data_IF_783735952994
#
_entry.id   IF_783735952994
#
_cell.length_a   1.000
_cell.length_b   1.000
_cell.length_c   1.000
_cell.angle_alpha   90.00
_cell.angle_beta   90.00
_cell.angle_gamma   90.00
#
_symmetry.space_group_name_H-M   'P 1'
#
loop_
_entity.id
_entity.type
_entity.pdbx_description
1 polymer ?
#
# COMPACT_ATOMS: atom_id res chain seq x y z
N UNK A 1 3.77 22.30 -1.57
CA UNK A 1 4.05 24.06 -0.69
C UNK A 1 3.32 23.27 0.51
N UNK A 2 3.17 24.17 1.47
CA UNK A 2 1.68 24.34 2.38
C UNK A 2 0.40 24.24 1.59
N UNK A 3 -0.40 23.56 2.10
CA UNK A 3 -1.52 24.15 1.58
C UNK A 3 -2.03 23.85 0.64
N UNK A 4 -1.39 23.15 -0.55
CA UNK A 4 -0.89 22.50 -1.65
C UNK A 4 -2.07 21.06 -1.80
N UNK A 5 -3.17 21.49 -2.21
CA UNK A 5 -3.70 20.79 -2.61
C UNK A 5 -3.36 19.11 -3.08
N UNK A 6 -3.57 17.78 -3.01
CA UNK A 6 -3.20 16.60 -3.11
C UNK A 6 -4.21 15.39 -3.37
N UNK A 7 -4.13 14.90 -4.42
CA UNK A 7 -5.58 13.56 -4.59
C UNK A 7 -4.58 12.02 -4.04
N UNK A 8 -5.17 11.28 -3.34
CA UNK A 8 -4.71 9.98 -3.26
C UNK A 8 -5.51 9.05 -3.44
N UNK A 9 -4.88 8.17 -4.31
CA UNK A 9 -5.79 7.26 -4.60
C UNK A 9 -5.36 6.04 -4.46
N UNK A 10 -5.98 5.12 -3.07
CA UNK A 10 -6.02 3.97 -2.85
C UNK A 10 -7.10 2.62 -3.14
N UNK A 11 -6.34 2.36 -4.24
CA UNK A 11 -6.87 0.78 -4.27
C UNK A 11 -5.99 -0.30 -5.42
N UNK A 12 -6.27 -1.57 -5.54
CA UNK A 12 -5.76 -2.67 -5.92
C UNK A 12 -6.53 -3.30 -7.17
N UNK A 13 -6.19 -4.28 -7.05
CA UNK A 13 -6.81 -5.71 -8.26
C UNK A 13 -7.74 -5.95 -8.51
N UNK A 14 -8.68 -4.88 -7.68
CA UNK A 14 -10.13 -5.74 -7.71
C UNK A 14 -10.48 -7.12 -7.24
N UNK A 15 -10.89 -7.73 -7.77
CA UNK A 15 -11.73 -9.22 -7.76
C UNK A 15 -10.86 -10.10 -8.49
N UNK A 16 -9.75 -9.80 -9.34
CA UNK A 16 -8.95 -10.68 -9.99
C UNK A 16 -7.79 -10.90 -9.04
N UNK A 17 -7.14 -10.40 -8.06
CA UNK A 17 -5.86 -10.26 -7.48
C UNK A 17 -6.44 -10.77 -6.28
N UNK A 18 -7.77 -11.13 -5.73
CA UNK A 18 -8.32 -11.91 -4.54
C UNK A 18 -8.31 -13.60 -4.93
N UNK A 19 -8.67 -13.33 -6.60
CA UNK A 19 -9.24 -14.75 -6.85
C UNK A 19 -8.01 -15.34 -7.29
N UNK A 20 -6.81 -14.80 -8.03
CA UNK A 20 -5.78 -15.41 -8.00
C UNK A 20 -4.91 -15.78 -6.17
N UNK A 21 -4.93 -15.23 -5.35
CA UNK A 21 -4.58 -15.51 -4.74
C UNK A 21 -5.33 -16.91 -3.87
N UNK A 22 -6.95 -16.76 -3.73
CA UNK A 22 -7.94 -18.14 -3.77
C UNK A 22 -7.01 -19.30 -4.37
N UNK A 23 -7.48 -19.12 -5.79
CA UNK A 23 -6.33 -20.50 -6.39
C UNK A 23 -5.20 -21.07 -6.39
N UNK A 24 -4.39 -20.00 -6.00
CA UNK A 24 -3.54 -20.47 -5.75
C UNK A 24 -3.16 -20.91 -4.05
N UNK A 25 -3.74 -20.77 -3.12
CA UNK A 25 -3.99 -21.18 -1.64
C UNK A 25 -3.90 -22.79 -2.11
N UNK A 26 -5.28 -23.19 -3.18
CA UNK A 26 -5.34 -24.61 -3.10
C UNK A 26 -4.34 -25.43 -3.49
N UNK A 27 -3.55 -24.53 -4.48
CA UNK A 27 -2.47 -24.89 -5.57
C UNK A 27 -1.09 -25.28 -4.12
N UNK A 28 -0.55 -23.97 -3.66
CA UNK A 28 0.25 -24.25 -2.41
C UNK A 28 -0.11 -25.07 -1.32
N UNK A 29 -1.70 -25.41 -0.85
CA UNK A 29 -1.33 -26.98 0.16
C UNK A 29 -1.29 -27.62 -0.58
N UNK A 30 -1.56 -28.01 -1.90
CA UNK A 30 -0.44 -29.41 -2.53
C UNK A 30 0.22 -29.54 -2.67
N UNK A 31 1.27 -27.82 -2.94
CA UNK A 31 2.55 -28.26 -3.05
C UNK A 31 3.53 -28.32 -1.86
N UNK A 32 2.68 -28.25 -0.73
CA UNK A 32 3.45 -28.57 0.99
C UNK A 32 3.33 -30.03 1.12
N UNK A 33 2.78 -30.52 0.64
CA UNK A 33 3.04 -31.81 0.90
C UNK A 33 3.58 -32.73 -0.17
N UNK A 34 3.70 -31.96 -1.29
CA UNK A 34 4.37 -32.63 -2.31
C UNK A 34 5.94 -32.42 -2.35
N UNK A 35 6.30 -31.24 -1.54
CA UNK A 35 7.64 -30.89 -1.72
C UNK A 35 8.22 -31.27 0.15
N UNK A 36 6.99 -31.85 0.72
CA UNK A 36 7.67 -32.50 2.00
C UNK A 36 7.91 -30.84 2.97
N UNK A 37 7.33 -29.54 2.95
CA UNK A 37 7.40 -28.90 3.95
C UNK A 37 6.85 -28.60 4.80
N UNK A 38 7.14 -29.06 5.91
CA UNK A 38 6.93 -28.29 7.51
C UNK A 38 6.29 -26.85 7.64
N UNK A 39 4.63 -27.21 7.79
CA UNK A 39 4.09 -25.63 8.26
C UNK A 39 4.09 -25.43 10.08
N UNK A 40 4.07 -24.36 10.50
CA UNK A 40 3.99 -24.14 11.47
C UNK A 40 1.81 -23.71 11.47
N UNK A 41 1.73 -23.26 10.72
CA UNK A 41 0.08 -22.98 10.65
C UNK A 41 -0.15 -23.37 9.16
N UNK A 42 -1.45 -23.92 8.92
CA UNK A 42 -1.74 -24.01 7.64
C UNK A 42 -1.94 -22.77 6.27
N UNK A 43 -1.91 -21.71 7.27
CA UNK A 43 -2.07 -20.51 6.33
C UNK A 43 -0.75 -20.14 5.89
N UNK A 44 0.53 -20.27 6.14
CA UNK A 44 1.15 -20.21 5.92
C UNK A 44 2.00 -20.74 4.73
N UNK A 45 1.19 -21.85 3.85
CA UNK A 45 0.69 -22.40 2.45
C UNK A 45 1.49 -22.05 1.51
N UNK A 46 3.14 -22.55 1.32
CA UNK A 46 3.72 -22.61 0.45
C UNK A 46 4.49 -23.17 -0.96
N UNK A 47 5.02 -22.85 -2.07
CA UNK A 47 5.84 -23.25 -2.39
C UNK A 47 7.33 -23.12 -3.03
N UNK A 48 8.45 -23.65 -3.33
CA UNK A 48 9.69 -23.16 -3.65
C UNK A 48 9.53 -22.31 -5.09
N UNK A 49 10.11 -21.12 -4.72
CA UNK A 49 10.15 -20.05 -6.13
C UNK A 49 10.44 -20.87 -7.18
N UNK A 50 11.24 -22.01 -7.39
CA UNK A 50 12.21 -22.05 -8.14
C UNK A 50 11.16 -23.60 -9.52
N UNK A 51 9.89 -23.78 -8.06
CA UNK A 51 8.97 -24.84 -8.77
C UNK A 51 8.41 -24.57 -9.48
N UNK A 52 7.20 -25.14 -10.44
CA UNK A 52 6.47 -25.15 -11.66
C UNK A 52 4.80 -23.46 -11.00
N UNK A 53 4.71 -24.36 -9.65
CA UNK A 53 3.42 -23.76 -8.52
C UNK A 53 4.60 -22.08 -8.48
N UNK A 54 5.41 -22.24 -7.95
CA UNK A 54 6.01 -20.64 -7.58
C UNK A 54 6.00 -19.86 -8.55
N UNK A 55 6.80 -20.58 -9.44
CA UNK A 55 6.35 -19.41 -11.13
C UNK A 55 5.64 -19.24 -11.17
N UNK A 56 4.77 -20.18 -11.52
CA UNK A 56 3.27 -19.88 -11.79
C UNK A 56 2.45 -18.72 -11.19
N UNK A 57 2.63 -18.88 -9.81
CA UNK A 57 1.96 -17.73 -8.84
C UNK A 57 2.58 -16.19 -9.14
N UNK A 58 4.09 -16.46 -8.99
CA UNK A 58 4.70 -15.05 -9.47
C UNK A 58 4.49 -14.96 -10.60
N UNK A 59 3.81 -15.04 -11.77
CA UNK A 59 3.65 -14.10 -13.01
C UNK A 59 2.12 -14.58 -12.65
N UNK A 60 1.38 -15.11 -11.99
CA UNK A 60 -0.35 -14.78 -11.89
C UNK A 60 -0.20 -13.41 -11.36
N UNK A 61 0.58 -13.13 -9.96
CA UNK A 61 0.22 -12.31 -8.86
C UNK A 61 1.05 -11.20 -10.06
N UNK A 62 1.98 -10.98 -10.44
CA UNK A 62 2.93 -10.03 -11.85
C UNK A 62 1.42 -9.73 -12.63
N UNK A 63 0.73 -10.29 -12.98
CA UNK A 63 -0.37 -10.12 -14.16
C UNK A 63 -1.85 -9.48 -12.67
N UNK A 64 -1.83 -9.95 -11.96
CA UNK A 64 -2.79 -9.28 -10.70
C UNK A 64 -2.03 -7.48 -10.26
N UNK A 65 -1.18 -7.46 -10.58
CA UNK A 65 -0.35 -6.30 -10.26
C UNK A 65 -0.58 -5.36 -11.20
N UNK A 66 -0.24 -6.08 -12.44
CA UNK A 66 -0.46 -4.93 -13.62
C UNK A 66 -1.80 -4.26 -13.85
N UNK A 67 -3.23 -5.52 -13.90
CA UNK A 67 -4.46 -4.80 -13.41
C UNK A 67 -4.49 -4.23 -12.73
N UNK A 68 -3.95 -4.09 -11.16
CA UNK A 68 -3.90 -2.81 -10.60
C UNK A 68 -3.41 -1.89 -10.64
N UNK A 69 -1.85 -1.09 -11.36
CA UNK A 69 -1.91 -0.32 -11.96
C UNK A 69 -2.37 0.25 -12.79
N UNK A 70 -3.02 -0.57 -14.07
CA UNK A 70 -3.93 0.13 -14.88
C UNK A 70 -5.23 0.53 -14.40
N UNK A 71 -5.79 0.27 -13.03
CA UNK A 71 -6.81 0.62 -12.36
C UNK A 71 -6.76 1.82 -11.91
N UNK A 72 -5.48 1.82 -11.22
CA UNK A 72 -5.20 3.47 -11.00
C UNK A 72 -4.83 4.33 -11.70
N UNK A 73 -4.34 4.21 -12.79
CA UNK A 73 -4.20 4.70 -14.08
C UNK A 73 -5.13 5.21 -14.86
N UNK A 74 -6.24 4.22 -15.12
CA UNK A 74 -7.61 5.21 -15.68
C UNK A 74 -8.31 5.75 -14.42
N UNK A 75 -8.35 5.42 -12.72
CA UNK A 75 -8.70 6.11 -11.94
C UNK A 75 -8.24 7.84 -11.52
N UNK A 76 -6.70 8.13 -11.92
CA UNK A 76 -5.84 8.76 -12.23
C UNK A 76 -6.71 9.53 -13.31
N UNK A 77 -6.88 8.96 -14.60
CA UNK A 77 -7.31 10.29 -15.61
C UNK A 77 -8.89 10.12 -15.72
N UNK A 78 -9.51 9.87 -14.69
CA UNK A 78 -10.65 10.53 -14.56
C UNK A 78 -10.67 11.55 -13.69
N UNK A 79 -9.86 11.06 -12.84
CA UNK A 79 -9.49 12.49 -11.44
C UNK A 79 -9.36 13.55 -11.91
N UNK A 80 -8.33 13.44 -13.51
CA UNK A 80 -8.06 14.59 -13.92
C UNK A 80 -9.36 15.27 -14.78
N UNK A 81 -9.95 14.72 -15.08
CA UNK A 81 -11.16 15.28 -15.94
C UNK A 81 -12.37 15.75 -14.51
N UNK A 82 -12.61 15.50 -14.11
CA UNK A 82 -13.78 15.69 -13.25
C UNK A 82 -13.32 17.18 -12.54
N UNK A 83 -11.69 17.25 -12.24
CA UNK A 83 -11.43 18.59 -11.88
C UNK A 83 -11.02 19.36 -13.14
N UNK A 84 -10.51 19.28 -14.18
CA UNK A 84 -10.28 19.94 -15.15
C UNK A 84 -11.93 20.57 -15.28
N UNK A 85 -12.92 20.18 -15.55
CA UNK A 85 -14.19 20.26 -15.66
C UNK A 85 -14.99 21.26 -14.54
N UNK A 86 -14.27 21.08 -13.22
CA UNK A 86 -15.08 21.74 -12.38
C UNK A 86 -14.61 23.19 -11.87
N UNK A 87 -12.93 23.42 -12.22
CA UNK A 87 -12.24 24.36 -12.02
C UNK A 87 -12.29 25.00 -13.65
N UNK A 88 -12.70 24.79 -14.43
CA UNK A 88 -12.55 25.21 -16.12
C UNK A 88 -11.43 25.77 -16.34
N UNK A 89 -10.90 24.86 -16.66
CA UNK A 89 -9.17 24.67 -16.22
C UNK A 89 -8.31 23.33 -17.03
N UNK A 90 -7.13 23.24 -17.66
CA UNK A 90 -6.86 21.82 -17.97
C UNK A 90 -5.68 21.48 -16.91
N UNK A 91 -5.56 19.81 -16.96
CA UNK A 91 -4.90 19.19 -16.17
C UNK A 91 -3.58 19.95 -15.70
N UNK A 92 -3.04 20.26 -16.95
CA UNK A 92 -1.66 20.88 -16.99
C UNK A 92 -1.47 21.90 -16.18
N UNK A 93 -2.42 22.85 -16.41
CA UNK A 93 -2.44 24.22 -16.13
C UNK A 93 -2.89 23.90 -14.20
N UNK A 94 -3.48 22.93 -13.74
CA UNK A 94 -3.74 22.83 -12.49
C UNK A 94 -2.59 21.71 -11.80
N UNK A 95 -1.56 21.67 -12.62
CA UNK A 95 -0.27 20.82 -12.26
C UNK A 95 -0.62 19.40 -11.71
N UNK A 96 -1.36 18.84 -12.60
CA UNK A 96 -2.12 17.25 -11.80
C UNK A 96 -1.34 16.23 -12.17
N UNK A 97 0.22 16.53 -11.11
CA UNK A 97 1.06 15.56 -11.58
C UNK A 97 1.10 14.50 -10.61
N UNK A 98 1.42 13.08 -11.28
CA UNK A 98 1.60 11.73 -10.13
C UNK A 98 2.83 12.31 -9.14
N UNK A 99 2.79 11.73 -8.21
CA UNK A 99 3.94 12.26 -7.26
C UNK A 99 4.68 10.67 -7.46
N UNK A 100 3.91 9.60 -6.72
CA UNK A 100 4.40 8.46 -6.94
C UNK A 100 3.31 7.32 -6.93
N UNK A 101 3.54 6.56 -7.45
CA UNK A 101 3.01 4.98 -7.15
C UNK A 101 3.82 3.72 -6.68
N UNK A 102 2.69 3.47 -5.42
CA UNK A 102 3.16 2.27 -4.50
C UNK A 102 2.61 0.86 -4.22
N UNK A 103 2.88 -0.09 -4.17
CA UNK A 103 2.23 -1.77 -4.30
C UNK A 103 2.80 -1.71 -2.35
N UNK A 104 1.59 -2.39 -1.71
CA UNK A 104 2.02 -2.99 -0.89
C UNK A 104 1.64 -3.59 -0.11
N UNK A 105 1.00 -4.33 -1.12
CA UNK A 105 0.97 -5.89 -0.96
C UNK A 105 1.30 -7.08 -2.52
N UNK A 106 2.57 -7.04 -2.10
CA UNK A 106 3.28 -7.37 -3.62
C UNK A 106 4.23 -8.29 -2.81
N UNK A 107 5.17 -9.22 -4.04
CA UNK A 107 5.99 -9.73 -3.95
C UNK A 107 7.05 -9.66 -4.90
N UNK A 108 8.55 -8.85 -4.58
CA UNK A 108 9.40 -8.82 -5.56
C UNK A 108 10.41 -9.17 -5.67
N UNK A 109 11.39 -10.11 -6.27
CA UNK A 109 12.71 -10.19 -6.55
C UNK A 109 13.59 -9.00 -6.59
N UNK A 110 14.62 -8.97 -5.56
CA UNK A 110 15.13 -7.79 -5.35
C UNK A 110 16.59 -8.28 -4.86
N UNK A 111 17.51 -7.28 -5.04
CA UNK A 111 19.11 -7.82 -4.29
C UNK A 111 19.43 -6.91 -3.05
N UNK A 112 19.80 -7.86 -1.77
CA UNK A 112 20.05 -7.28 -0.79
C UNK A 112 21.57 -7.94 0.26
N UNK A 113 21.76 -7.19 0.85
CA UNK A 113 23.00 -7.50 1.36
C UNK A 113 23.25 -7.83 2.81
N UNK A 114 23.14 -9.66 2.94
CA UNK A 114 23.18 -10.11 4.13
C UNK A 114 24.34 -10.76 4.65
N UNK A 115 25.08 -9.94 4.93
CA UNK A 115 26.71 -10.61 6.24
C UNK A 115 27.89 -10.08 5.01
N UNK A 116 27.62 -9.22 4.14
CA UNK A 116 28.61 -8.58 3.74
C UNK A 116 28.55 -9.44 2.19
N UNK A 117 27.19 -9.89 1.62
CA UNK A 117 27.06 -10.93 0.31
C UNK A 117 26.01 -10.26 -0.31
N UNK A 118 25.60 -10.15 -1.75
CA UNK A 118 24.71 -9.65 -2.53
C UNK A 118 23.82 -10.87 -2.48
N UNK A 119 22.72 -10.80 -2.07
CA UNK A 119 21.69 -12.06 -2.41
C UNK A 119 20.50 -11.27 -2.91
N UNK A 120 20.07 -12.40 -3.91
CA UNK A 120 18.85 -11.88 -4.50
C UNK A 120 17.85 -12.90 -4.16
N UNK A 121 17.06 -11.94 -3.46
CA UNK A 121 15.64 -12.67 -2.25
C UNK A 121 13.63 -12.11 -3.09
N UNK A 122 13.04 -13.20 -2.62
CA UNK A 122 11.79 -12.69 -3.17
C UNK A 122 11.42 -12.04 -2.12
N UNK A 123 11.28 -10.57 -1.95
CA UNK A 123 10.48 -10.19 -0.60
C UNK A 123 9.27 -10.00 -0.52
N UNK A 124 8.70 -10.74 0.30
CA UNK A 124 7.71 -10.30 0.26
C UNK A 124 6.98 -9.17 1.24
N UNK A 125 5.72 -8.17 0.70
CA UNK A 125 5.29 -7.17 1.80
C UNK A 125 3.86 -7.40 1.49
N UNK A 126 3.30 -7.67 2.76
CA UNK A 126 1.91 -7.33 3.13
C UNK A 126 1.61 -6.48 3.81
N UNK A 127 0.72 -5.28 3.48
CA UNK A 127 0.65 -4.32 4.49
C UNK A 127 2.33 -3.70 4.44
N UNK A 128 2.82 -3.19 4.02
CA UNK A 128 4.00 -3.24 3.72
C UNK A 128 4.54 -2.31 2.71
N UNK A 129 5.51 -1.13 2.25
CA UNK A 129 6.16 -0.72 1.33
C UNK A 129 7.19 -0.40 1.28
N UNK A 130 7.57 -0.99 -0.52
CA UNK A 130 8.99 -0.69 -0.91
C UNK A 130 9.42 1.16 0.01
N UNK A 131 10.78 1.49 0.41
CA UNK A 131 11.50 2.31 0.84
C UNK A 131 12.96 2.32 0.48
N UNK A 132 13.13 2.37 -0.85
CA UNK A 132 14.39 2.32 -1.63
C UNK A 132 15.12 3.85 -1.38
N UNK A 133 16.62 3.31 -1.16
CA UNK A 133 17.26 4.72 -0.11
C UNK A 133 18.08 6.00 -1.52
N UNK A 134 18.01 7.06 -0.98
CA UNK A 134 18.89 7.58 -2.38
C UNK A 134 19.77 6.73 -2.88
N UNK A 135 20.04 7.49 -4.06
CA UNK A 135 21.14 7.03 -4.83
C UNK A 135 20.52 5.70 -6.06
N UNK A 136 19.50 5.23 -4.79
CA UNK A 136 19.51 3.71 -5.69
C UNK A 136 18.53 3.40 -6.80
N UNK A 137 19.15 2.94 -7.87
CA UNK A 137 18.83 2.89 -9.52
C UNK A 137 17.43 2.83 -9.65
N UNK A 138 16.98 2.02 -9.09
CA UNK A 138 15.23 1.72 -9.23
C UNK A 138 14.32 2.89 -9.10
N UNK A 139 14.83 3.98 -8.75
CA UNK A 139 14.21 5.37 -8.11
C UNK A 139 14.51 6.20 -9.44
N UNK A 140 12.86 7.22 -9.90
CA UNK A 140 12.97 7.70 -11.50
C UNK A 140 13.90 8.68 -10.47
N UNK A 141 14.47 9.66 -11.76
CA UNK A 141 15.89 10.58 -11.22
C UNK A 141 15.27 11.59 -10.69
N UNK A 142 14.46 12.38 -10.95
CA UNK A 142 13.60 13.12 -9.90
C UNK A 142 13.60 13.31 -8.19
N UNK A 143 13.47 11.94 -8.14
CA UNK A 143 13.67 11.57 -6.54
C UNK A 143 15.11 11.18 -6.26
N UNK A 144 15.91 10.36 -7.10
CA UNK A 144 17.07 9.69 -7.06
C UNK A 144 17.91 9.98 -5.54
N UNK A 145 18.18 11.52 -5.61
CA UNK A 145 18.80 12.19 -4.68
C UNK A 145 18.03 12.50 -3.29
N UNK A 146 16.78 11.99 -2.97
CA UNK A 146 16.60 12.50 -1.65
C UNK A 146 15.66 11.06 -1.18
N UNK A 147 15.73 10.10 -2.04
CA UNK A 147 15.18 8.52 -1.79
C UNK A 147 13.65 8.33 -2.17
N UNK A 148 13.42 7.08 -2.31
CA UNK A 148 11.52 6.63 -3.11
C UNK A 148 10.67 7.08 -1.70
N UNK A 149 9.57 7.89 -2.80
CA UNK A 149 8.38 8.76 -1.66
C UNK A 149 8.00 7.22 -1.71
N UNK A 150 7.24 7.31 -0.44
CA UNK A 150 6.56 6.47 0.11
C UNK A 150 5.25 7.31 0.89
N UNK A 151 4.49 6.07 -0.02
CA UNK A 151 2.80 6.96 0.52
C UNK A 151 1.76 6.61 1.73
N UNK A 152 1.57 7.03 2.81
CA UNK A 152 1.09 6.59 3.70
C UNK A 152 -0.24 6.88 4.31
N UNK A 153 -1.41 6.42 3.62
CA UNK A 153 -2.76 6.51 3.40
C UNK A 153 -3.19 6.76 5.09
N UNK A 154 -3.51 7.42 5.61
CA UNK A 154 -4.81 7.45 6.91
C UNK A 154 -5.93 7.14 6.42
N UNK A 155 -6.46 7.07 7.52
CA UNK A 155 -8.41 6.75 7.49
C UNK A 155 -8.94 7.74 6.95
N UNK A 156 -10.00 7.51 7.22
CA UNK A 156 -11.13 8.98 6.99
C UNK A 156 -11.32 9.93 7.39
N UNK A 157 -11.18 10.36 8.69
CA UNK A 157 -10.79 11.31 9.29
C UNK A 157 -9.79 11.60 9.41
N UNK A 158 -8.11 11.05 9.54
CA UNK A 158 -7.38 11.39 10.14
C UNK A 158 -6.27 12.14 8.71
N UNK A 159 -4.81 11.88 9.29
CA UNK A 159 -4.09 12.76 8.42
C UNK A 159 -3.31 11.44 7.23
N UNK A 160 -2.76 11.91 5.96
CA UNK A 160 -1.99 10.85 5.61
C UNK A 160 -0.59 11.62 5.71
N UNK A 161 0.40 10.73 5.35
CA UNK A 161 2.04 10.71 5.19
C UNK A 161 3.25 10.80 4.20
N UNK A 162 3.48 11.70 3.68
CA UNK A 162 4.53 11.11 2.27
C UNK A 162 5.94 10.79 3.10
N UNK A 163 6.17 10.00 3.12
CA UNK A 163 7.75 9.44 3.63
C UNK A 163 9.15 8.85 2.58
N UNK A 164 10.09 9.51 2.73
CA UNK A 164 11.45 8.61 1.69
C UNK A 164 12.10 7.33 2.35
N UNK A 165 12.48 6.55 1.24
CA UNK A 165 13.12 5.65 2.26
C UNK A 165 14.81 5.78 2.50
N UNK A 166 15.23 4.97 3.12
CA UNK A 166 16.80 5.08 3.72
C UNK A 166 17.40 3.92 3.71
N UNK A 167 18.71 4.22 3.64
CA UNK A 167 19.52 3.49 4.10
C UNK A 167 19.55 2.60 4.81
N UNK A 168 18.96 2.94 6.61
CA UNK A 168 18.64 2.15 7.32
C UNK A 168 17.69 0.92 6.89
N UNK A 169 16.49 1.18 6.08
CA UNK A 169 15.65 0.66 5.85
C UNK A 169 16.31 -0.58 4.91
N UNK A 170 17.26 -0.53 4.07
CA UNK A 170 18.32 -1.30 3.24
C UNK A 170 18.67 -2.65 3.99
N UNK A 171 19.10 -2.21 5.30
CA UNK A 171 20.17 -2.38 5.74
C UNK A 171 19.15 -3.39 6.83
N UNK A 172 17.94 -2.79 7.59
CA UNK A 172 16.81 -3.44 8.68
C UNK A 172 15.96 -4.19 8.43
N UNK A 173 15.31 -3.70 7.15
CA UNK A 173 13.90 -4.36 6.43
C UNK A 173 13.91 -4.68 5.31
N UNK A 174 14.92 -4.84 4.25
CA UNK A 174 15.27 -5.41 2.86
C UNK A 174 14.26 -3.84 2.30
N UNK A 175 14.62 -3.00 2.15
CA UNK A 175 13.97 -1.47 1.94
C UNK A 175 12.62 -1.50 1.95
N UNK A 176 12.20 -1.68 2.86
CA UNK A 176 10.90 -1.73 3.72
C UNK A 176 10.59 -0.99 4.84
N UNK A 177 8.95 -0.23 4.60
CA UNK A 177 8.30 1.06 5.68
C UNK A 177 7.31 0.33 5.88
N UNK A 178 6.14 0.75 6.88
CA UNK A 178 4.97 0.96 7.00
C UNK A 178 4.24 1.29 5.82
N UNK A 179 2.73 1.23 5.43
CA UNK A 179 1.73 1.05 4.70
C UNK A 179 0.49 2.26 5.00
N UNK A 180 0.23 1.97 6.75
CA UNK A 180 -0.62 2.59 7.19
C UNK A 180 -0.59 2.37 8.34
N UNK A 181 -1.75 2.86 9.23
CA UNK A 181 -2.59 2.98 10.65
C UNK A 181 -2.55 1.00 11.03
N UNK A 182 -2.93 0.35 9.80
CA UNK A 182 -3.13 -0.88 10.36
C UNK A 182 -4.62 -1.27 11.35
N UNK A 183 -5.62 -1.91 10.75
CA UNK A 183 -6.99 -2.05 11.80
C UNK A 183 -6.24 -2.76 12.90
N UNK A 184 -7.44 -2.03 14.34
CA UNK A 184 -7.80 -2.80 15.38
C UNK A 184 -8.59 -3.51 15.33
N UNK A 185 -9.77 -3.44 14.87
CA UNK A 185 -10.79 -3.85 14.50
C UNK A 185 -11.23 -4.47 13.78
N UNK A 186 -12.14 -5.99 13.76
CA UNK A 186 -12.81 -6.77 12.23
C UNK A 186 -14.15 -5.41 12.15
N UNK A 187 -14.32 -5.70 10.72
CA UNK A 187 -15.47 -5.03 9.86
C UNK A 187 -16.59 -5.12 10.80
N UNK A 188 -16.95 -6.11 11.19
CA UNK A 188 -17.98 -6.46 12.01
C UNK A 188 -18.48 -5.83 13.31
N UNK A 189 -16.31 -5.94 13.94
CA UNK A 189 -17.08 -5.04 15.36
C UNK A 189 -17.06 -3.25 15.20
N UNK A 190 -16.90 -3.36 14.17
CA UNK A 190 -16.62 -1.20 13.73
C UNK A 190 -17.90 -1.14 13.36
N UNK A 191 -18.61 -1.80 12.52
CA UNK A 191 -20.33 -1.69 12.41
C UNK A 191 -20.84 -2.09 13.15
N UNK A 192 -20.73 -2.66 14.21
CA UNK A 192 -21.47 -2.82 15.71
C UNK A 192 -21.39 -1.54 16.48
N UNK A 193 -19.87 -1.05 16.74
CA UNK A 193 -19.63 0.07 17.66
C UNK A 193 -20.50 1.20 16.45
N UNK A 194 -20.34 1.72 15.29
CA UNK A 194 -20.73 2.63 14.73
C UNK A 194 -22.34 2.43 14.88
N UNK A 195 -23.14 1.63 15.00
CA UNK A 195 -24.61 1.40 15.21
C UNK A 195 -25.38 2.62 16.36
N UNK A 196 -25.83 3.43 15.49
CA UNK A 196 -26.49 4.53 16.23
C UNK A 196 -25.66 6.00 15.96
N UNK A 197 -24.45 6.16 15.39
CA UNK A 197 -23.23 6.91 14.86
C UNK A 197 -24.09 7.68 13.23
N UNK A 198 -23.90 8.84 13.41
CA UNK A 198 -24.11 9.34 12.08
C UNK A 198 -22.63 9.54 11.68
N UNK A 199 -21.80 8.86 11.43
CA UNK A 199 -20.31 9.14 11.18
C UNK A 199 -19.71 10.01 9.71
N UNK A 200 -20.86 10.25 8.97
CA UNK A 200 -20.96 11.74 7.87
C UNK A 200 -20.82 12.95 8.96
N UNK A 201 -21.94 12.82 9.51
CA UNK A 201 -21.84 13.93 10.11
C UNK A 201 -20.54 14.54 10.70
N UNK A 202 -20.21 13.40 11.87
CA UNK A 202 -19.09 13.56 12.44
C UNK A 202 -17.60 13.74 11.79
N UNK A 203 -17.97 13.49 10.67
CA UNK A 203 -16.36 13.90 9.61
C UNK A 203 -16.85 15.42 9.19
N UNK A 204 -18.53 15.85 8.52
CA UNK A 204 -18.65 16.76 8.40
C UNK A 204 -18.75 18.06 9.43
N UNK A 205 -19.08 17.94 10.40
CA UNK A 205 -17.86 18.96 11.49
C UNK A 205 -16.72 18.81 11.44
N UNK A 206 -15.68 18.50 11.13
CA UNK A 206 -14.72 17.95 11.17
C UNK A 206 -14.05 19.40 9.92
N UNK A 207 -14.86 19.65 8.59
CA UNK A 207 -14.51 19.96 7.44
C UNK A 207 -14.56 19.16 6.39
N UNK A 208 -14.84 17.62 6.59
CA UNK A 208 -14.29 16.26 5.60
C UNK A 208 -15.70 16.14 5.20
N UNK A 209 -15.70 16.57 3.69
CA UNK A 209 -16.66 15.77 2.97
C UNK A 209 -16.60 14.23 2.54
N UNK A 210 -17.74 13.54 2.63
CA UNK A 210 -17.59 11.93 2.28
C UNK A 210 -18.62 11.49 1.58
N UNK A 211 -18.58 10.80 0.52
CA UNK A 211 -19.09 10.35 -0.63
C UNK A 211 -18.96 8.75 -0.40
N UNK A 212 -19.77 7.95 0.16
CA UNK A 212 -19.68 6.45 0.03
C UNK A 212 -21.38 6.36 -0.49
N UNK A 213 -20.60 4.52 -1.01
CA UNK A 213 -21.53 3.83 -1.68
C UNK A 213 -23.08 3.23 -0.53
N UNK A 214 -22.86 3.33 0.80
CA UNK A 214 -23.42 3.41 1.99
C UNK A 214 -22.55 3.54 3.20
N UNK A 215 -24.27 3.90 3.99
CA UNK A 215 -23.49 3.99 5.36
C UNK A 215 -22.70 2.85 6.23
N UNK A 216 -22.98 1.49 5.75
CA UNK A 216 -21.93 0.51 6.15
C UNK A 216 -20.88 0.64 6.06
N UNK A 217 -20.73 0.69 4.70
CA UNK A 217 -19.35 0.96 4.25
C UNK A 217 -18.66 2.28 4.87
N UNK A 218 -19.18 3.12 5.20
CA UNK A 218 -18.50 4.27 5.77
C UNK A 218 -18.05 3.89 7.56
N UNK A 219 -19.16 2.46 7.87
CA UNK A 219 -18.90 2.35 9.01
C UNK A 219 -17.76 1.55 9.34
N UNK A 220 -17.51 0.51 8.38
CA UNK A 220 -16.48 -0.19 8.49
C UNK A 220 -15.06 0.43 8.47
N UNK A 221 -15.02 1.15 8.06
CA UNK A 221 -13.87 2.27 7.92
C UNK A 221 -13.76 3.75 8.76
N UNK A 222 -14.51 3.47 9.95
CA UNK A 222 -14.20 4.80 10.97
C UNK A 222 -12.99 4.93 11.62
N UNK A 223 -12.77 6.00 11.88
CA UNK A 223 -11.43 6.23 11.96
C UNK A 223 -10.60 5.20 13.55
N UNK A 224 -11.71 5.02 14.51
CA UNK A 224 -11.44 4.15 15.92
C UNK A 224 -11.57 2.64 15.42
N UNK A 225 -11.34 2.49 13.97
CA UNK A 225 -11.18 0.58 13.72
C UNK A 225 -9.60 0.94 13.29
N UNK A 226 -8.84 2.22 13.57
CA UNK A 226 -7.67 2.07 13.04
C UNK A 226 -6.30 2.41 14.26
N UNK A 227 -5.42 2.07 14.00
CA UNK A 227 -4.33 2.89 15.02
C UNK A 227 -4.31 3.94 14.63
N UNK A 228 -3.80 4.84 15.25
CA UNK A 228 -3.12 6.44 15.42
C UNK A 228 -1.94 6.37 13.94
N UNK A 229 -2.16 6.51 12.91
CA UNK A 229 -1.16 6.53 11.51
C UNK A 229 0.25 7.71 12.32
N UNK A 230 -0.54 8.59 13.11
CA UNK A 230 0.49 9.42 13.48
C UNK A 230 1.99 8.62 14.19
N UNK A 231 1.44 8.18 15.01
CA UNK A 231 2.48 7.34 15.47
C UNK A 231 3.23 6.22 14.79
N UNK A 232 2.14 5.59 14.28
CA UNK A 232 2.86 4.22 13.25
C UNK A 232 4.20 5.38 12.27
N UNK A 233 3.64 6.31 11.82
CA UNK A 233 4.90 6.94 11.06
C UNK A 233 6.10 7.72 11.98
N UNK A 234 5.52 8.35 13.57
CA UNK A 234 7.09 8.63 13.94
C UNK A 234 7.62 7.11 14.11
N UNK A 235 6.99 6.08 14.93
CA UNK A 235 8.15 4.95 15.31
C UNK A 235 8.71 4.74 13.86
N UNK A 236 8.53 5.16 12.58
CA UNK A 236 9.39 4.66 11.55
C UNK A 236 10.42 5.21 10.94
N UNK A 237 10.01 7.16 11.59
CA UNK A 237 11.06 8.00 11.30
C UNK A 237 12.01 8.03 12.67
N UNK A 238 11.93 7.86 13.60
CA UNK A 238 12.53 7.59 14.58
C UNK A 238 13.66 6.31 14.77
N UNK A 239 13.01 5.54 14.23
CA UNK A 239 13.82 4.46 13.80
C UNK A 239 15.01 4.32 12.92
N UNK A 240 14.68 5.26 11.93
CA UNK A 240 15.60 6.06 10.62
C UNK A 240 14.99 4.97 9.61
N UNK A 241 13.80 4.06 9.82
CA UNK A 241 13.78 3.25 8.53
C UNK A 241 12.78 4.57 7.12
N UNK A 242 12.36 4.81 7.80
CA UNK A 242 11.37 5.96 6.62
C UNK A 242 11.47 7.67 6.95
N UNK A 243 11.97 8.06 6.18
CA UNK A 243 12.16 9.96 7.18
C UNK A 243 10.68 10.72 6.49
N UNK A 244 10.37 11.44 7.15
CA UNK A 244 8.70 11.98 7.09
C UNK A 244 9.43 13.29 5.90
N UNK A 245 8.60 13.95 4.94
CA UNK A 245 8.22 14.66 4.22
C UNK A 245 7.75 15.81 4.42
N UNK A 246 6.07 15.58 4.01
CA UNK A 246 4.80 15.83 4.41
C UNK A 246 3.67 15.57 5.43
N UNK A 247 3.28 15.80 5.88
CA UNK A 247 1.30 15.28 6.06
C UNK A 247 0.39 16.27 5.82
#
# INVERSE_FOLDING_TARGET
>A
EEGQITVMIHCGSRGLGHQVCTDYLVTMQRAVSRYGIQLPDRQLACAPLSSPEGKNYYAAMACAANYAWANRQCIMHWTREVFARVFRSTPEELGLKLIYDVAHNIAKMEEHNLGGKKVKLCVHRKGATRAFPPLHPDIPEKYRKIGQPVLIPGDMGRCSYCLVGTEKAMEETFGSTCHGAGRVMSRTSAKKQARGRDIQQELREKGIIVKAESRGTLAEEMSDAYKDVSEVVEVMHQTGISRKVVR
#
